data_IF_460581299768
#
_entry.id   IF_460581299768
#
_cell.length_a   1.000
_cell.length_b   1.000
_cell.length_c   1.000
_cell.angle_alpha   90.00
_cell.angle_beta   90.00
_cell.angle_gamma   90.00
#
_symmetry.space_group_name_H-M   'P 1'
#
loop_
_entity.id
_entity.type
_entity.pdbx_description
1 polymer ?
#
# COMPACT_ATOMS: atom_id res chain seq x y z
N UNK A 1 -0.01 -10.38 25.59
CA UNK A 1 -0.07 -9.25 24.40
C UNK A 1 -1.19 -8.52 25.17
N UNK A 2 0.00 -7.13 24.78
CA UNK A 2 -1.11 -5.69 25.00
C UNK A 2 -1.41 -5.46 24.03
N UNK A 3 -2.99 -4.95 23.60
CA UNK A 3 -3.72 -4.60 22.59
C UNK A 3 -2.73 -3.07 22.40
N UNK A 4 -2.26 -3.02 20.83
CA UNK A 4 -1.82 -2.17 20.30
C UNK A 4 -2.54 -0.89 20.54
N UNK A 5 -2.32 0.22 20.59
CA UNK A 5 -3.01 1.68 20.77
C UNK A 5 -2.84 2.46 19.52
N UNK A 6 -4.16 2.29 18.89
CA UNK A 6 -3.89 2.68 17.39
C UNK A 6 -4.38 4.59 17.97
N UNK A 7 -3.85 5.63 17.34
CA UNK A 7 -4.62 7.06 16.98
C UNK A 7 -5.52 7.01 16.08
N UNK A 8 -5.39 6.24 14.84
CA UNK A 8 -6.01 6.62 14.03
C UNK A 8 -6.41 5.11 12.88
N UNK A 9 -7.42 4.99 12.65
CA UNK A 9 -7.34 3.81 11.79
C UNK A 9 -8.27 4.68 10.75
N UNK A 10 -7.95 4.13 9.43
CA UNK A 10 -8.33 4.39 7.55
C UNK A 10 -8.64 3.25 7.36
N UNK A 11 -9.89 2.77 6.82
CA UNK A 11 -10.70 1.51 6.51
C UNK A 11 -11.28 1.52 5.00
N UNK A 12 -10.90 1.31 3.99
CA UNK A 12 -11.86 0.55 2.97
C UNK A 12 -12.76 -0.01 2.85
N UNK A 13 -14.19 0.09 2.63
CA UNK A 13 -15.50 -0.47 2.85
C UNK A 13 -16.30 -0.29 1.10
N UNK A 14 -16.73 -1.45 0.89
CA UNK A 14 -17.61 -1.15 0.00
C UNK A 14 -19.02 -0.24 -0.03
N UNK A 15 -19.27 -0.09 1.14
CA UNK A 15 -20.35 0.62 1.47
C UNK A 15 -20.90 1.25 2.54
N UNK A 16 -21.00 2.36 2.58
CA UNK A 16 -20.97 3.01 4.12
C UNK A 16 -22.14 4.30 4.42
N UNK A 17 -23.30 4.19 5.49
CA UNK A 17 -24.23 5.07 5.86
C UNK A 17 -23.65 6.24 6.27
N UNK A 18 -24.43 7.64 6.27
CA UNK A 18 -23.90 8.74 6.51
C UNK A 18 -23.52 8.65 8.38
N UNK A 19 -24.24 7.40 8.86
CA UNK A 19 -24.17 7.39 10.38
C UNK A 19 -22.49 6.96 10.83
N UNK A 20 -22.10 6.08 9.67
CA UNK A 20 -20.99 5.50 10.02
C UNK A 20 -20.91 3.77 9.74
N UNK A 21 -22.60 3.61 9.66
CA UNK A 21 -22.38 1.96 9.78
C UNK A 21 -22.27 1.46 8.38
N UNK A 22 -21.18 0.48 8.78
CA UNK A 22 -20.67 -0.25 7.25
C UNK A 22 -20.75 -1.32 6.54
N UNK A 23 -20.90 -1.58 5.64
CA UNK A 23 -20.88 -2.94 4.93
C UNK A 23 -19.51 -3.46 4.32
N UNK A 24 -19.39 -4.70 4.68
CA UNK A 24 -18.22 -5.32 4.37
C UNK A 24 -18.57 -6.48 3.25
N UNK A 25 -18.39 -6.87 2.20
CA UNK A 25 -18.54 -7.82 1.38
C UNK A 25 -17.14 -8.83 0.70
N UNK A 26 -16.91 -10.10 1.08
CA UNK A 26 -15.85 -10.89 1.03
C UNK A 26 -15.25 -11.17 2.43
N UNK A 27 -14.10 -11.26 2.02
CA UNK A 27 -12.82 -11.34 3.19
C UNK A 27 -12.75 -10.23 4.27
N UNK A 28 -13.02 -10.39 5.77
CA UNK A 28 -12.58 -9.45 6.57
C UNK A 28 -11.70 -9.90 7.16
N UNK A 29 -10.44 -9.15 7.14
CA UNK A 29 -9.48 -9.59 8.26
C UNK A 29 -9.15 -9.09 9.49
N UNK A 30 -8.83 -7.69 9.87
CA UNK A 30 -8.72 -7.06 10.57
C UNK A 30 -9.40 -5.54 10.70
N UNK A 31 -10.03 -5.37 9.72
CA UNK A 31 -10.71 -3.94 10.26
C UNK A 31 -11.89 -3.97 11.13
N UNK A 32 -12.80 -4.78 11.74
CA UNK A 32 -13.25 -4.67 12.94
C UNK A 32 -12.51 -4.28 14.19
N UNK A 33 -11.77 -5.17 13.84
CA UNK A 33 -10.89 -5.20 15.20
C UNK A 33 -9.82 -3.89 15.65
N UNK A 34 -9.56 -3.47 13.75
CA UNK A 34 -9.02 -2.19 13.93
C UNK A 34 -9.50 -0.68 14.52
N UNK A 35 -11.06 -0.96 13.51
CA UNK A 35 -11.91 0.18 14.03
C UNK A 35 -12.72 0.01 15.50
N UNK A 36 -12.55 -1.22 16.14
CA UNK A 36 -12.50 -0.89 17.71
C UNK A 36 -11.62 -0.20 18.24
N UNK A 37 -10.29 -0.40 18.05
CA UNK A 37 -8.79 -0.68 18.79
C UNK A 37 -8.16 1.03 18.38
N UNK A 38 -9.14 1.59 17.32
CA UNK A 38 -8.67 2.85 17.16
C UNK A 38 -9.34 4.10 18.16
N UNK A 39 -8.64 5.43 18.16
CA UNK A 39 -9.27 6.62 18.75
C UNK A 39 -10.15 7.24 17.98
N UNK A 40 -9.81 7.03 16.76
CA UNK A 40 -10.23 7.29 15.45
C UNK A 40 -10.35 6.60 14.75
N UNK A 41 -11.71 6.57 13.61
CA UNK A 41 -11.79 5.94 12.75
C UNK A 41 -12.35 6.74 11.52
N UNK A 42 -11.72 6.88 10.31
CA UNK A 42 -11.97 7.54 8.93
C UNK A 42 -12.04 6.30 8.36
N UNK A 43 -13.72 6.26 7.44
CA UNK A 43 -13.85 5.36 6.78
C UNK A 43 -13.81 6.06 5.43
N UNK A 44 -13.39 4.99 4.44
CA UNK A 44 -13.38 5.50 3.23
C UNK A 44 -14.15 4.17 2.23
N UNK A 45 -15.13 4.70 1.50
CA UNK A 45 -16.03 4.12 0.56
C UNK A 45 -16.16 3.84 -0.56
N UNK A 46 -17.29 3.25 -1.66
CA UNK A 46 -17.13 3.16 -2.66
C UNK A 46 -18.13 3.66 -3.17
N UNK A 47 -19.72 3.62 -2.29
CA UNK A 47 -20.70 4.39 -2.31
C UNK A 47 -21.32 4.77 -1.05
N UNK A 48 -21.69 5.74 -0.55
CA UNK A 48 -22.53 6.13 0.27
C UNK A 48 -24.17 5.92 0.01
N UNK A 49 -24.79 5.33 1.30
CA UNK A 49 -25.96 4.28 1.00
C UNK A 49 -26.55 4.86 2.34
N UNK A 50 -28.29 5.22 2.19
CA UNK A 50 -29.14 5.48 2.92
C UNK A 50 -28.94 4.38 4.20
N UNK A 51 -29.28 4.83 5.58
CA UNK A 51 -29.06 4.08 6.92
C UNK A 51 -30.71 2.70 6.75
N UNK A 52 -31.42 3.03 5.90
CA UNK A 52 -32.82 1.81 5.45
C UNK A 52 -31.96 0.68 4.57
N UNK A 53 -31.61 1.52 3.75
CA UNK A 53 -30.51 0.49 2.73
C UNK A 53 -29.54 -0.42 3.66
N UNK A 54 -29.16 -0.21 4.90
CA UNK A 54 -28.46 -0.60 5.53
C UNK A 54 -29.25 -2.02 6.47
N UNK A 55 -30.02 -1.14 7.17
CA UNK A 55 -31.09 -1.91 8.00
C UNK A 55 -31.51 -3.38 7.48
N UNK A 56 -32.07 -3.04 5.63
CA UNK A 56 -32.62 -4.30 5.02
C UNK A 56 -32.15 -5.91 5.28
N UNK A 57 -30.87 -5.52 5.29
CA UNK A 57 -29.78 -6.96 5.82
C UNK A 57 -28.79 -6.43 6.69
N UNK A 58 -29.24 -6.30 8.20
CA UNK A 58 -28.09 -6.11 9.43
C UNK A 58 -26.99 -7.08 8.70
N UNK A 59 -27.54 -8.55 8.41
CA UNK A 59 -26.78 -9.87 8.75
C UNK A 59 -24.47 -8.97 7.67
N UNK A 60 -25.02 -7.97 6.76
CA UNK A 60 -23.86 -7.82 6.20
C UNK A 60 -23.17 -6.54 6.88
N UNK A 61 -23.44 -5.92 7.95
CA UNK A 61 -23.33 -4.99 8.89
C UNK A 61 -21.93 -5.50 9.42
N UNK A 62 -20.64 -4.41 9.34
CA UNK A 62 -19.56 -5.15 10.10
C UNK A 62 -19.10 -3.77 11.11
N UNK A 63 -18.89 -2.82 10.56
CA UNK A 63 -18.32 -1.68 11.39
C UNK A 63 -19.66 -0.96 11.94
N UNK A 64 -19.76 -0.62 12.87
CA UNK A 64 -20.59 -0.01 13.49
C UNK A 64 -20.64 1.54 12.95
N UNK A 65 -21.21 2.51 13.53
CA UNK A 65 -20.91 4.02 13.48
C UNK A 65 -20.99 4.45 14.75
N UNK A 66 -20.59 3.89 15.77
CA UNK A 66 -19.97 4.42 17.05
C UNK A 66 -18.74 4.35 17.15
N UNK A 67 -18.41 3.28 16.33
CA UNK A 67 -16.80 3.36 16.01
C UNK A 67 -16.22 4.41 14.50
N UNK A 68 -16.77 5.01 14.19
CA UNK A 68 -16.70 5.28 12.89
C UNK A 68 -16.52 7.30 13.31
N UNK A 69 -15.82 7.80 13.10
CA UNK A 69 -15.80 9.61 12.96
C UNK A 69 -16.06 10.30 11.86
N UNK A 70 -15.34 9.30 10.44
CA UNK A 70 -16.22 10.30 9.73
C UNK A 70 -15.84 9.13 8.16
N UNK A 71 -17.26 9.17 7.25
CA UNK A 71 -17.28 8.80 6.00
C UNK A 71 -17.00 9.95 4.90
N UNK A 72 -16.39 8.99 4.00
CA UNK A 72 -15.47 10.04 2.52
C UNK A 72 -15.78 8.57 1.79
N UNK A 73 -17.03 9.38 0.61
CA UNK A 73 -16.67 8.55 -0.71
C UNK A 73 -15.71 8.56 -1.42
N UNK A 74 -14.73 7.16 -1.64
CA UNK A 74 -13.45 7.37 -2.56
C UNK A 74 -13.69 5.72 -3.58
N UNK A 75 -14.48 6.27 -4.65
CA UNK A 75 -14.24 5.38 -5.80
C UNK A 75 -13.03 4.65 -6.32
N UNK A 76 -12.88 3.42 -5.97
CA UNK A 76 -11.51 2.76 -6.68
C UNK A 76 -10.20 3.29 -5.10
N UNK A 77 -10.88 2.93 -4.42
CA UNK A 77 -10.25 3.55 -3.13
C UNK A 77 -9.28 2.85 -2.28
N UNK A 78 -9.35 1.36 -2.88
CA UNK A 78 -8.61 0.00 -2.64
C UNK A 78 -7.47 -0.07 -3.50
N UNK A 79 -7.68 1.20 -4.99
CA UNK A 79 -6.49 0.73 -6.06
C UNK A 79 -5.39 0.62 -5.80
N UNK A 80 -3.72 -0.18 -5.90
CA UNK A 80 -4.00 -0.67 -6.88
C UNK A 80 -4.73 -2.28 -6.84
N UNK A 81 -5.13 -2.39 -5.36
CA UNK A 81 -5.97 -3.56 -4.46
C UNK A 81 -7.75 -3.85 -5.02
N UNK A 82 -7.92 -5.14 -4.97
CA UNK A 82 -8.94 -5.28 -5.45
C UNK A 82 -10.13 -4.75 -4.27
N UNK A 83 -11.53 -4.32 -4.91
CA UNK A 83 -12.47 -4.26 -4.18
C UNK A 83 -13.81 -5.23 -4.27
N UNK A 84 -13.77 -6.26 -3.44
CA UNK A 84 -14.31 -7.16 -3.78
C UNK A 84 -16.71 -6.90 -3.96
N UNK A 85 -16.54 -7.58 -5.20
CA UNK A 85 -18.21 -7.14 -5.63
C UNK A 85 -17.82 -5.61 -6.86
N UNK A 86 -16.97 -5.01 -6.85
CA UNK A 86 -16.63 -3.21 -7.39
C UNK A 86 -15.76 -3.59 -8.74
N UNK A 87 -14.38 -3.97 -8.35
CA UNK A 87 -13.50 -4.14 -9.40
C UNK A 87 -12.46 -4.69 -8.42
N UNK A 88 -11.69 -5.79 -9.58
CA UNK A 88 -10.42 -6.23 -9.36
C UNK A 88 -9.18 -5.57 -9.05
N UNK A 89 -7.98 -6.64 -8.96
CA UNK A 89 -6.85 -5.92 -9.06
C UNK A 89 -6.16 -5.54 -9.97
N UNK A 90 -5.42 -4.27 -9.80
CA UNK A 90 -5.00 -3.74 -11.15
C UNK A 90 -3.07 -4.26 -11.41
N UNK A 91 -3.25 -5.41 -11.96
CA UNK A 91 -1.88 -5.99 -12.05
C UNK A 91 -0.78 -5.42 -12.57
N UNK A 92 -1.39 -4.11 -13.57
CA UNK A 92 -0.53 -2.88 -14.24
C UNK A 92 -0.09 -2.21 -12.96
N UNK A 93 -0.93 -1.87 -12.16
CA UNK A 93 -0.88 -0.90 -11.13
C UNK A 93 0.55 -1.43 -9.72
N UNK A 94 0.16 -2.97 -10.13
CA UNK A 94 0.93 -3.48 -8.64
C UNK A 94 2.30 -3.72 -9.56
N UNK A 95 2.28 -3.96 -10.71
CA UNK A 95 3.75 -4.41 -11.48
C UNK A 95 4.64 -2.84 -11.45
N UNK A 96 3.92 -1.86 -11.60
CA UNK A 96 4.56 -0.36 -11.68
C UNK A 96 4.70 -0.01 -10.31
N UNK A 97 4.14 -0.53 -9.41
CA UNK A 97 4.74 -0.27 -7.93
C UNK A 97 5.62 -0.99 -7.37
N UNK A 98 5.72 -2.18 -7.99
CA UNK A 98 6.64 -3.09 -7.63
C UNK A 98 7.92 -2.63 -8.22
N UNK A 99 7.58 -2.49 -9.33
CA UNK A 99 8.94 -1.79 -10.60
C UNK A 99 9.31 -0.63 -9.20
N UNK A 100 8.56 -0.04 -8.94
CA UNK A 100 9.38 1.34 -7.94
C UNK A 100 9.82 1.13 -6.82
N UNK A 101 9.04 0.13 -6.08
CA UNK A 101 9.60 -0.13 -4.74
C UNK A 101 11.03 -0.69 -4.35
N UNK A 102 11.11 -1.39 -5.21
CA UNK A 102 12.14 -2.22 -5.42
C UNK A 102 13.66 -1.50 -5.32
N UNK A 103 13.77 -0.12 -5.62
CA UNK A 103 13.81 1.02 -5.45
C UNK A 103 14.54 1.50 -3.77
N UNK A 104 13.70 1.45 -3.20
CA UNK A 104 13.65 1.14 -1.61
C UNK A 104 14.73 0.35 -0.97
N UNK A 105 14.28 -1.07 -1.60
CA UNK A 105 15.10 -2.44 -1.47
C UNK A 105 16.55 -1.87 -1.97
N UNK A 106 17.23 -1.47 -3.11
CA UNK A 106 18.18 -1.16 -3.48
C UNK A 106 18.98 -0.36 -2.50
N UNK A 107 18.14 0.68 -2.24
CA UNK A 107 18.93 2.08 -1.50
C UNK A 107 19.36 1.41 0.19
N UNK A 108 18.33 0.43 0.68
CA UNK A 108 18.60 -0.04 2.08
C UNK A 108 19.93 -1.57 1.59
N UNK A 109 19.85 -1.81 0.64
CA UNK A 109 21.11 -3.06 0.18
C UNK A 109 22.21 -1.95 -0.12
N UNK A 110 22.66 -0.49 -0.56
CA UNK A 110 23.54 -0.10 -0.67
C UNK A 110 23.86 0.52 1.15
N UNK A 111 22.92 0.59 1.37
CA UNK A 111 23.32 1.40 2.96
C UNK A 111 24.25 -0.23 3.83
N UNK A 112 23.35 -1.16 4.10
CA UNK A 112 23.77 -2.63 4.43
C UNK A 112 25.34 -2.85 4.05
N UNK A 113 25.96 -2.54 2.77
CA UNK A 113 26.62 -3.24 1.56
C UNK A 113 27.67 -1.64 2.02
N UNK A 114 27.62 -0.67 1.98
CA UNK A 114 28.67 0.78 2.63
C UNK A 114 28.55 0.33 4.04
N UNK A 115 27.89 -0.44 5.05
CA UNK A 115 28.15 -1.17 6.96
C UNK A 115 28.79 -2.21 6.62
N UNK A 116 28.61 -2.70 5.48
CA UNK A 116 29.59 -4.26 5.52
C UNK A 116 30.98 -4.08 5.17
N UNK A 117 31.03 -3.06 4.10
CA UNK A 117 32.68 -2.56 3.82
C UNK A 117 33.15 -1.99 4.99
N UNK A 118 32.71 -1.06 5.53
CA UNK A 118 33.07 -0.18 6.82
C UNK A 118 33.44 -1.34 8.21
N UNK A 119 32.92 -2.16 8.24
CA UNK A 119 32.86 -3.40 9.14
C UNK A 119 34.10 -4.31 8.67
N UNK A 120 34.04 -4.40 7.50
CA UNK A 120 35.05 -5.34 6.58
C UNK A 120 36.39 -4.46 6.79
N UNK A 121 36.50 -3.41 6.98
CA UNK A 121 37.85 -2.49 6.86
C UNK A 121 38.35 -2.66 8.06
N UNK A 122 37.42 -2.22 8.94
CA UNK A 122 37.88 -2.13 10.62
C UNK A 122 38.48 -3.84 11.18
N UNK A 123 37.57 -4.92 10.21
CA UNK A 123 38.79 -6.06 10.80
C UNK A 123 39.76 -6.34 10.22
N UNK A 124 39.80 -5.78 8.84
CA UNK A 124 41.09 -6.04 8.10
C UNK A 124 41.87 -4.75 8.71
N UNK A 125 41.82 -4.29 9.48
CA UNK A 125 42.69 -3.39 10.03
C UNK A 125 43.23 -3.62 11.48
N UNK A 126 42.12 -4.14 12.11
CA UNK A 126 42.67 -4.82 13.62
C UNK A 126 43.52 -5.73 13.17
N UNK A 127 43.39 -6.47 12.39
CA UNK A 127 44.46 -7.85 12.02
C UNK A 127 45.39 -7.83 10.43
N UNK A 128 46.26 -6.97 10.23
CA UNK A 128 47.00 -6.68 8.92
C UNK A 128 47.59 -7.65 8.38
N UNK A 129 48.20 -8.99 9.31
CA UNK A 129 48.51 -9.71 8.83
C UNK A 129 47.47 -11.44 8.07
N UNK A 130 46.44 -11.00 7.77
CA UNK A 130 45.06 -11.66 7.59
C UNK A 130 45.16 -11.54 6.41
N UNK A 131 45.61 -12.11 5.14
CA UNK A 131 45.43 -11.88 4.10
C UNK A 131 43.89 -11.92 3.55
N UNK A 132 43.01 -13.23 3.92
CA UNK A 132 41.96 -13.33 3.82
C UNK A 132 41.17 -12.04 4.20
N UNK A 133 41.33 -11.32 5.22
CA UNK A 133 40.57 -10.27 5.78
C UNK A 133 40.70 -9.27 4.77
N UNK A 134 42.07 -8.89 4.54
CA UNK A 134 42.50 -7.80 3.18
C UNK A 134 41.69 -7.87 2.10
N UNK A 135 41.41 -9.40 1.53
CA UNK A 135 40.76 -9.28 -0.06
C UNK A 135 39.34 -9.21 0.36
N UNK A 136 38.61 -9.61 1.51
CA UNK A 136 37.27 -9.31 2.00
C UNK A 136 37.18 -8.36 2.16
N UNK A 137 37.80 -7.38 2.86
CA UNK A 137 37.61 -5.80 2.66
C UNK A 137 37.50 -5.18 1.43
N UNK A 138 38.25 -5.46 0.56
CA UNK A 138 38.33 -5.32 -1.06
C UNK A 138 37.17 -5.67 -1.50
N UNK A 139 36.95 -6.82 -1.74
CA UNK A 139 36.06 -7.45 -2.50
C UNK A 139 34.65 -6.55 -2.01
N UNK A 140 34.17 -6.47 -0.73
CA UNK A 140 33.18 -5.31 0.21
C UNK A 140 33.31 -4.32 -0.13
N UNK A 141 34.38 -3.91 -0.21
CA UNK A 141 34.85 -1.97 -0.83
C UNK A 141 34.17 -2.10 -2.69
N UNK A 142 34.64 -2.63 -2.98
CA UNK A 142 34.10 -2.92 -4.49
C UNK A 142 32.70 -2.56 -4.83
N UNK A 143 32.06 -4.11 -3.90
CA UNK A 143 30.70 -4.25 -4.06
C UNK A 143 29.85 -3.15 -4.04
N UNK A 144 30.23 -2.40 -2.43
CA UNK A 144 29.77 -1.41 -2.13
C UNK A 144 30.08 0.39 -3.00
N UNK A 145 30.95 0.20 -4.13
CA UNK A 145 31.43 1.52 -4.68
C UNK A 145 30.62 0.84 -5.98
N UNK A 146 30.48 -0.08 -6.48
CA UNK A 146 29.62 -0.38 -7.48
C UNK A 146 28.17 -0.42 -7.59
N UNK A 147 27.71 -0.38 -6.09
CA UNK A 147 26.18 -0.23 -5.72
C UNK A 147 26.09 1.36 -5.65
N UNK A 148 26.98 2.20 -5.40
CA UNK A 148 26.88 3.39 -5.35
C UNK A 148 27.17 4.45 -6.70
N UNK A 149 27.89 3.57 -7.54
CA UNK A 149 27.84 4.12 -8.84
C UNK A 149 26.66 3.36 -9.83
N UNK A 150 25.97 2.40 -9.44
CA UNK A 150 25.46 1.89 -10.48
C UNK A 150 23.62 2.41 -9.90
N UNK A 151 23.30 3.36 -9.29
CA UNK A 151 22.21 3.65 -8.66
C UNK A 151 21.81 5.38 -9.11
N UNK A 152 21.73 5.53 -10.62
CA UNK A 152 20.69 6.69 -10.25
C UNK A 152 19.63 6.56 -9.74
N UNK A 153 19.34 7.30 -8.81
CA UNK A 153 17.65 7.07 -8.26
C UNK A 153 16.95 7.04 -9.47
N UNK A 154 16.13 5.69 -9.62
CA UNK A 154 15.50 5.72 -10.89
C UNK A 154 14.39 6.74 -10.73
N UNK A 155 14.38 7.36 -11.58
CA UNK A 155 13.16 8.97 -11.86
C UNK A 155 11.79 8.02 -10.89
N UNK A 156 11.55 6.86 -11.47
CA UNK A 156 10.63 5.98 -11.58
C UNK A 156 9.71 6.07 -9.88
N UNK A 157 10.03 5.62 -9.21
CA UNK A 157 9.44 5.86 -7.43
C UNK A 157 8.93 7.62 -7.55
N UNK A 158 9.69 8.38 -7.59
CA UNK A 158 9.14 9.69 -7.42
C UNK A 158 8.46 10.08 -8.66
N UNK A 159 8.65 9.50 -9.67
CA UNK A 159 7.22 9.56 -10.65
C UNK A 159 6.44 9.26 -10.72
N UNK A 160 6.41 8.04 -9.80
CA UNK A 160 5.50 7.06 -9.43
C UNK A 160 4.87 7.68 -8.18
N UNK A 161 5.10 8.34 -7.51
CA UNK A 161 4.75 9.51 -5.91
C UNK A 161 4.01 10.31 -7.09
N UNK A 162 4.72 10.91 -7.54
CA UNK A 162 4.45 12.32 -8.15
C UNK A 162 3.11 12.38 -9.19
N UNK A 163 2.82 10.80 -9.90
CA UNK A 163 1.59 10.43 -10.64
C UNK A 163 0.47 10.18 -9.79
N UNK A 164 0.92 9.26 -8.89
CA UNK A 164 -0.20 8.84 -8.37
C UNK A 164 -1.07 9.36 -6.89
N UNK A 165 0.02 10.11 -6.35
CA UNK A 165 0.02 10.74 -5.17
C UNK A 165 -0.12 11.87 -5.00
N UNK A 166 1.15 12.87 -5.18
CA UNK A 166 1.69 14.45 -5.18
C UNK A 166 1.02 15.06 -5.93
N UNK A 167 0.79 14.50 -7.63
CA UNK A 167 0.21 15.44 -8.27
C UNK A 167 -1.73 15.10 -8.44
N UNK A 168 -1.97 14.46 -7.51
CA UNK A 168 -3.34 14.17 -7.81
C UNK A 168 -3.94 15.15 -6.34
N UNK A 169 -4.46 16.01 -6.29
CA UNK A 169 -5.24 16.98 -5.67
C UNK A 169 -6.09 16.37 -4.77
N UNK A 170 -6.87 15.61 -5.83
CA UNK A 170 -8.54 14.49 -5.36
C UNK A 170 -8.38 13.34 -5.90
N UNK A 171 -9.64 12.59 -5.49
CA UNK A 171 -9.82 11.42 -6.07
C UNK A 171 -10.19 11.43 -7.38
N UNK A 172 -10.88 12.84 -7.55
CA UNK A 172 -11.32 12.62 -9.40
C UNK A 172 -9.75 12.87 -10.25
N UNK A 173 -9.39 13.62 -9.79
CA UNK A 173 -7.39 13.71 -10.40
C UNK A 173 -6.81 12.09 -10.89
N UNK A 174 -6.91 11.44 -9.52
CA UNK A 174 -6.43 9.90 -9.58
C UNK A 174 -7.17 9.45 -10.18
N UNK A 175 -8.28 9.46 -10.31
CA UNK A 175 -9.31 8.74 -11.97
C UNK A 175 -9.06 9.16 -13.23
N UNK A 176 -9.14 10.25 -12.77
CA UNK A 176 -8.71 11.17 -14.48
C UNK A 176 -6.92 10.33 -14.54
N UNK A 177 -6.06 10.08 -14.20
CA UNK A 177 -4.64 9.43 -13.84
C UNK A 177 -4.63 7.59 -14.60
N UNK A 178 -5.95 7.77 -14.11
CA UNK A 178 -5.89 6.06 -14.19
C UNK A 178 -6.42 5.56 -15.91
N UNK A 179 -7.40 6.89 -16.17
CA UNK A 179 -8.15 6.58 -17.68
C UNK A 179 -9.36 6.20 -17.36
N UNK A 180 -10.30 6.24 -17.82
CA UNK A 180 -11.55 5.69 -17.67
C UNK A 180 -11.54 4.15 -18.27
N UNK A 181 -10.92 3.73 -19.79
CA UNK A 181 -10.57 2.26 -20.15
C UNK A 181 -10.07 1.31 -19.25
N UNK A 182 -8.71 1.75 -18.51
CA UNK A 182 -8.19 1.18 -17.34
C UNK A 182 -9.09 0.68 -16.58
N UNK A 183 -9.95 1.61 -16.07
CA UNK A 183 -10.73 1.36 -14.85
C UNK A 183 -12.14 0.57 -15.31
N UNK A 184 -13.03 0.92 -16.45
CA UNK A 184 -13.88 0.00 -16.83
C UNK A 184 -13.48 -1.75 -17.21
N UNK A 185 -12.16 -1.51 -17.83
CA UNK A 185 -11.60 -2.99 -17.56
C UNK A 185 -11.23 -3.72 -16.07
N UNK A 186 -11.15 -3.11 -15.44
CA UNK A 186 -11.06 -3.78 -13.78
C UNK A 186 -12.39 -4.03 -12.82
N UNK A 187 -13.42 -3.33 -13.72
CA UNK A 187 -14.89 -3.44 -13.14
C UNK A 187 -15.42 -4.52 -13.40
N UNK A 188 -15.66 -4.99 -12.48
CA UNK A 188 -16.53 -6.41 -11.89
C UNK A 188 -17.94 -6.50 -12.74
N UNK A 189 -18.50 -7.51 -13.14
CA UNK A 189 -19.54 -8.04 -13.68
C UNK A 189 -20.72 -8.15 -12.79
N UNK A 190 -21.48 -7.85 -12.21
CA UNK A 190 -22.53 -7.73 -11.08
C UNK A 190 -23.04 -9.30 -11.08
N UNK A 191 -22.95 -9.86 -11.79
CA UNK A 191 -23.64 -11.58 -11.93
C UNK A 191 -22.33 -12.54 -11.60
N UNK A 192 -21.12 -11.69 -12.00
CA UNK A 192 -19.46 -13.15 -11.65
C UNK A 192 -18.86 -12.66 -10.21
N UNK A 193 -19.11 -11.03 -9.93
CA UNK A 193 -18.21 -10.95 -8.54
C UNK A 193 -16.88 -10.26 -8.96
N UNK A 194 -16.50 -11.00 -10.34
CA UNK A 194 -15.66 -10.64 -10.83
C UNK A 194 -14.79 -9.99 -12.56
N UNK A 195 -14.44 -9.39 -12.91
CA UNK A 195 -13.94 -8.91 -14.32
C UNK A 195 -13.18 -10.06 -14.98
N UNK A 196 -14.21 -10.01 -16.34
CA UNK A 196 -13.65 -10.92 -17.37
C UNK A 196 -13.04 -10.03 -18.68
N UNK A 197 -12.53 -9.21 -18.33
CA UNK A 197 -11.98 -8.03 -19.28
C UNK A 197 -10.47 -8.02 -19.15
N UNK A 198 -9.20 -9.19 -18.68
CA UNK A 198 -8.04 -9.14 -18.40
C UNK A 198 -7.76 -8.78 -19.91
#
# INVERSE_FOLDING_TARGET
VPVPMLDCAIIHVQQASPDGTCIIEGDEFHDVDIAIAAKRTIVTCEEIVSDEYIRRDPTKTRIFGECVDAVVRTPYGAWPAQCYGYYDDDDKGLKEYDKASKYLDAEDAKAQLAKAAAKAEKAAAAKPEDEKLAKAAEVAKQAAEDAANGTKIPETFKDYLQKYVYGCKDQDDLLNVLGGARLMNLKNEPHLGYSTRH
#
